data_IF_191112380771
#
_entry.id   IF_191112380771
#
_cell.length_a   1.000
_cell.length_b   1.000
_cell.length_c   1.000
_cell.angle_alpha   90.00
_cell.angle_beta   90.00
_cell.angle_gamma   90.00
#
_symmetry.space_group_name_H-M   'P 1'
#
loop_
_entity.id
_entity.type
_entity.pdbx_description
1 polymer ?
#
# COMPACT_ATOMS: atom_id res chain seq x y z
N UNK A 1 23.38 -12.24 37.74
CA UNK A 1 22.85 -10.94 37.25
C UNK A 1 22.64 -10.39 36.21
N UNK A 2 21.54 -10.10 35.85
CA UNK A 2 20.88 -9.07 34.24
C UNK A 2 21.77 -8.54 34.67
N UNK A 3 22.07 -7.13 34.69
CA UNK A 3 22.71 -6.01 34.15
C UNK A 3 21.58 -5.17 33.94
N UNK A 4 20.84 -4.32 34.88
CA UNK A 4 19.62 -3.46 34.56
C UNK A 4 19.83 -2.39 33.45
N UNK A 5 21.09 -2.24 33.03
CA UNK A 5 21.28 -1.29 31.88
C UNK A 5 21.31 -1.95 30.64
N UNK A 6 21.19 -3.31 30.37
CA UNK A 6 20.73 -4.25 28.94
C UNK A 6 19.26 -4.85 29.20
N UNK A 7 18.52 -4.16 29.86
CA UNK A 7 16.95 -4.71 30.43
C UNK A 7 16.30 -3.12 29.18
N UNK A 8 16.68 -2.08 29.78
CA UNK A 8 15.94 -1.12 28.73
C UNK A 8 15.77 -0.92 27.28
N UNK A 9 17.36 -1.09 26.61
CA UNK A 9 17.27 -1.08 25.68
C UNK A 9 16.47 -2.45 24.60
N UNK A 10 16.89 -3.73 25.29
CA UNK A 10 15.71 -4.99 25.15
C UNK A 10 14.50 -4.34 25.20
N UNK A 11 13.65 -3.93 26.14
CA UNK A 11 12.16 -3.12 26.21
C UNK A 11 11.81 -2.41 25.00
N UNK A 12 13.14 -1.36 24.66
CA UNK A 12 13.18 -0.58 23.36
C UNK A 12 12.66 -1.65 22.22
N UNK A 13 13.78 -1.94 21.95
CA UNK A 13 13.65 -2.72 20.61
C UNK A 13 12.33 -3.84 20.95
N UNK A 14 12.40 -4.32 21.70
CA UNK A 14 10.74 -5.30 22.27
C UNK A 14 9.35 -4.15 21.57
N UNK A 15 9.24 -3.34 21.71
CA UNK A 15 8.37 -2.41 21.33
C UNK A 15 8.46 -2.34 20.03
N UNK A 16 9.18 -1.95 19.04
CA UNK A 16 9.55 -1.62 17.95
C UNK A 16 9.31 -3.40 17.24
N UNK A 17 9.73 -4.68 17.94
CA UNK A 17 9.41 -5.73 17.25
C UNK A 17 7.65 -5.91 17.07
N UNK A 18 7.48 -5.47 15.48
CA UNK A 18 6.05 -5.73 15.25
C UNK A 18 6.52 -7.11 14.74
N UNK A 19 5.26 -8.02 15.07
CA UNK A 19 4.61 -9.28 14.66
C UNK A 19 4.63 -8.89 13.11
N UNK A 20 5.33 -9.69 12.21
CA UNK A 20 4.87 -9.66 10.80
C UNK A 20 3.48 -9.88 10.12
N UNK A 21 2.53 -8.55 10.66
CA UNK A 21 1.30 -9.27 9.97
C UNK A 21 1.33 -8.90 8.63
N UNK A 22 0.71 -9.59 7.91
CA UNK A 22 0.58 -9.71 6.29
C UNK A 22 0.13 -8.11 6.17
N UNK A 23 0.35 -6.90 5.15
CA UNK A 23 0.50 -5.62 4.51
C UNK A 23 -1.41 -5.73 4.36
N UNK A 24 -2.07 -4.98 5.15
CA UNK A 24 -3.39 -4.69 4.20
C UNK A 24 -3.80 -3.35 3.52
N UNK A 25 -4.36 -4.01 2.31
CA UNK A 25 -4.26 -2.83 1.39
C UNK A 25 -5.97 -2.42 0.95
N UNK A 26 -5.73 -1.33 0.07
CA UNK A 26 -7.27 -1.31 0.18
C UNK A 26 -7.41 -1.75 -1.64
N UNK A 27 -8.53 -2.31 -1.63
CA UNK A 27 -9.03 -2.85 -2.85
C UNK A 27 -10.22 -2.40 -3.21
N UNK A 28 -10.32 -1.86 -4.39
CA UNK A 28 -11.14 -1.19 -5.22
C UNK A 28 -10.77 -0.92 -6.40
N UNK A 29 -11.57 -0.45 -7.02
CA UNK A 29 -12.00 0.17 -8.83
C UNK A 29 -12.98 0.99 -8.67
N UNK A 30 -12.22 2.19 -9.42
CA UNK A 30 -13.33 3.11 -10.12
C UNK A 30 -13.88 3.15 -10.90
N UNK A 31 -14.04 2.62 -11.59
CA UNK A 31 -15.24 1.94 -12.80
C UNK A 31 -16.30 1.10 -11.74
N UNK A 32 -16.63 1.02 -11.06
CA UNK A 32 -17.38 0.05 -9.76
C UNK A 32 -17.56 1.31 -8.86
N UNK A 33 -16.90 1.60 -8.28
CA UNK A 33 -16.83 2.95 -6.92
C UNK A 33 -17.02 3.89 -7.07
N UNK A 34 -17.10 5.12 -7.52
CA UNK A 34 -16.12 6.54 -7.59
C UNK A 34 -15.24 7.05 -6.35
N UNK A 35 -15.49 6.74 -5.04
CA UNK A 35 -14.47 6.55 -4.40
C UNK A 35 -13.41 5.97 -4.29
N UNK A 36 -12.64 4.89 -5.41
CA UNK A 36 -11.80 4.71 -5.93
C UNK A 36 -11.01 5.61 -7.15
N UNK A 37 -11.86 6.52 -7.04
CA UNK A 37 -10.76 8.23 -8.39
C UNK A 37 -9.86 8.14 -7.15
N UNK A 38 -9.26 9.11 -7.96
CA UNK A 38 -7.81 10.01 -7.87
C UNK A 38 -8.75 11.62 -7.51
N UNK A 39 -8.80 12.23 -6.17
CA UNK A 39 -8.16 12.27 -5.04
C UNK A 39 -8.62 10.97 -4.45
N UNK A 40 -8.17 10.34 -3.60
CA UNK A 40 -8.93 8.97 -2.42
C UNK A 40 -9.55 9.65 -1.88
N UNK A 41 -11.00 8.55 -1.62
CA UNK A 41 -11.66 8.74 0.02
C UNK A 41 -11.74 7.92 -0.13
N UNK A 42 -11.31 7.45 0.91
CA UNK A 42 -11.59 6.34 1.89
C UNK A 42 -12.85 6.44 2.58
N UNK A 43 -13.51 5.77 1.92
CA UNK A 43 -15.07 5.35 2.65
C UNK A 43 -15.06 3.81 3.32
N UNK A 44 -15.13 4.23 4.60
CA UNK A 44 -15.25 3.49 5.80
C UNK A 44 -15.64 2.18 5.29
N UNK A 45 -17.24 2.12 5.03
CA UNK A 45 -18.15 0.89 4.50
C UNK A 45 -19.09 0.91 3.16
N UNK A 46 -18.21 0.20 2.33
CA UNK A 46 -19.43 -0.24 1.53
C UNK A 46 -19.39 -1.66 1.79
N UNK A 47 -20.87 -1.84 2.40
CA UNK A 47 -21.53 -3.10 2.37
C UNK A 47 -21.20 -4.10 0.74
N UNK A 48 -21.22 -3.24 -0.07
CA UNK A 48 -20.88 -4.72 -1.58
C UNK A 48 -19.42 -5.52 -1.63
N UNK A 49 -18.38 -5.09 -0.87
CA UNK A 49 -17.36 -5.87 -0.71
C UNK A 49 -16.32 -4.82 -2.15
N UNK A 50 -17.20 -4.21 -2.55
CA UNK A 50 -16.25 -3.55 -3.61
C UNK A 50 -15.25 -2.58 -3.43
N UNK A 51 -15.39 -2.30 -2.17
CA UNK A 51 -14.86 -1.18 -1.48
C UNK A 51 -14.03 -1.30 0.35
N UNK A 52 -12.73 -1.82 0.07
CA UNK A 52 -12.55 -2.53 1.43
C UNK A 52 -10.84 -2.41 1.49
N UNK A 53 -10.87 -2.64 2.84
CA UNK A 53 -9.14 -3.00 3.32
C UNK A 53 -8.83 -4.44 3.27
N UNK A 54 -8.46 -5.10 3.03
CA UNK A 54 -7.60 -6.26 2.95
C UNK A 54 -6.65 -6.76 3.46
N UNK A 55 -6.11 -7.58 4.03
CA UNK A 55 -5.62 -8.57 4.23
C UNK A 55 -4.86 -9.33 3.36
N UNK A 56 -3.96 -8.80 2.82
CA UNK A 56 -3.09 -9.52 1.78
C UNK A 56 -2.76 -11.03 1.85
N UNK A 57 -2.45 -11.34 3.08
CA UNK A 57 -2.49 -12.97 3.03
C UNK A 57 -3.84 -13.73 3.81
N UNK A 58 -4.79 -12.80 3.50
CA UNK A 58 -6.25 -13.80 4.89
C UNK A 58 -6.49 -14.51 3.06
N UNK A 59 -6.67 -14.67 2.50
CA UNK A 59 -7.05 -15.04 1.04
C UNK A 59 -5.48 -15.86 -0.19
N UNK A 60 -4.67 -16.33 0.74
CA UNK A 60 -4.21 -17.29 0.07
C UNK A 60 -4.55 -18.64 -0.33
N UNK A 61 -6.03 -18.72 -1.09
CA UNK A 61 -6.23 -19.34 -2.13
C UNK A 61 -5.69 -18.90 -3.59
N UNK A 62 -4.86 -18.23 -3.85
CA UNK A 62 -4.25 -17.74 -5.29
C UNK A 62 -2.74 -18.66 -4.76
N UNK A 63 -2.53 -19.87 -5.06
CA UNK A 63 -1.56 -20.50 -5.25
C UNK A 63 -0.75 -20.24 -6.40
N UNK A 64 0.41 -19.58 -6.05
CA UNK A 64 1.18 -19.15 -7.16
C UNK A 64 2.46 -19.13 -6.28
N UNK A 65 3.32 -19.78 -7.52
CA UNK A 65 4.74 -20.80 -6.75
C UNK A 65 5.70 -20.34 -6.53
N UNK A 66 5.95 -19.02 -5.73
CA UNK A 66 7.13 -18.43 -5.15
C UNK A 66 7.28 -17.93 -3.70
N UNK A 67 5.67 -18.93 -3.15
CA UNK A 67 5.85 -18.72 -1.04
C UNK A 67 7.10 -18.48 -0.40
N UNK A 68 8.19 -18.90 -0.83
CA UNK A 68 9.67 -18.91 -0.26
C UNK A 68 10.62 -17.65 -0.48
N UNK A 69 10.03 -16.89 -1.59
CA UNK A 69 10.38 -15.86 -1.76
C UNK A 69 9.91 -14.80 -2.37
N UNK A 70 8.75 -14.25 -2.27
CA UNK A 70 7.71 -13.56 -2.10
C UNK A 70 6.97 -12.18 -1.09
N UNK A 71 6.76 -11.67 -1.01
CA UNK A 71 5.91 -10.69 -0.07
C UNK A 71 4.72 -10.11 -0.61
N UNK A 72 3.88 -9.96 0.02
CA UNK A 72 2.97 -9.30 -0.10
C UNK A 72 2.60 -7.90 0.18
N UNK A 73 2.60 -6.55 -1.24
CA UNK A 73 2.38 -5.67 -1.50
C UNK A 73 0.93 -5.27 -1.71
N UNK A 74 0.69 -3.66 -1.28
CA UNK A 74 -0.19 -3.03 -2.30
C UNK A 74 0.25 -2.71 -3.42
N UNK A 75 -0.78 -2.50 -4.58
CA UNK A 75 -0.76 -2.22 -5.91
C UNK A 75 -1.49 -0.39 -6.21
N UNK A 76 -1.46 0.31 -6.83
CA UNK A 76 -2.11 1.18 -7.68
C UNK A 76 -2.09 1.47 -8.64
N UNK A 77 -3.10 1.14 -9.54
CA UNK A 77 -2.79 0.92 -11.20
C UNK A 77 -3.99 1.93 -11.55
N UNK A 78 -3.33 2.56 -13.04
CA UNK A 78 -4.65 3.63 -13.50
C UNK A 78 -3.97 2.97 -14.94
N UNK A 79 -4.99 2.80 -15.35
CA UNK A 79 -5.53 2.17 -17.39
C UNK A 79 -6.57 3.11 -17.79
N UNK A 80 -6.08 3.30 -18.97
CA UNK A 80 -6.87 3.52 -20.26
C UNK A 80 -7.80 1.99 -20.68
N UNK A 81 -8.89 1.93 -20.75
CA UNK A 81 -9.92 1.07 -20.77
C UNK A 81 -10.77 1.83 -21.96
N UNK A 82 -11.16 1.49 -23.34
CA UNK A 82 -11.84 1.70 -24.40
C UNK A 82 -11.97 3.21 -23.99
N UNK A 83 -10.49 3.97 -23.47
CA UNK A 83 -10.46 5.62 -23.30
C UNK A 83 -10.97 6.24 -22.26
N UNK A 84 -11.45 5.52 -21.44
CA UNK A 84 -11.82 5.80 -20.05
C UNK A 84 -10.32 5.64 -19.05
N UNK A 85 -10.49 6.42 -18.67
CA UNK A 85 -9.58 5.82 -16.98
C UNK A 85 -9.88 5.47 -15.86
N UNK A 86 -9.37 4.27 -16.05
CA UNK A 86 -10.16 3.54 -14.70
C UNK A 86 -9.13 3.35 -13.77
N UNK A 87 -9.13 3.67 -12.52
CA UNK A 87 -8.10 3.52 -10.98
C UNK A 87 -8.25 1.90 -10.39
N UNK A 88 -7.16 1.22 -10.09
CA UNK A 88 -7.51 0.34 -9.22
C UNK A 88 -6.81 0.33 -8.29
N UNK A 89 -7.31 -0.29 -6.97
CA UNK A 89 -5.99 -0.73 -5.72
C UNK A 89 -6.52 -2.07 -5.46
N UNK A 90 -5.48 -2.47 -4.72
CA UNK A 90 -5.21 -4.35 -4.56
C UNK A 90 -3.99 -4.61 -3.52
N UNK A 91 -4.47 -5.97 -3.17
CA UNK A 91 -3.19 -6.24 -2.88
C UNK A 91 -2.43 -7.02 -4.51
N UNK A 92 -1.13 -7.45 -4.36
CA UNK A 92 -0.17 -8.09 -5.32
C UNK A 92 0.87 -8.71 -4.66
N UNK A 93 1.81 -9.21 -5.28
CA UNK A 93 3.17 -9.98 -4.57
C UNK A 93 4.35 -9.33 -5.84
N UNK A 94 5.49 -9.22 -4.69
CA UNK A 94 6.90 -8.74 -5.21
C UNK A 94 7.73 -9.69 -4.63
N UNK A 95 9.06 -10.09 -5.32
CA UNK A 95 10.05 -10.82 -4.94
C UNK A 95 10.41 -10.49 -3.36
N UNK A 96 11.28 -11.19 -2.87
CA UNK A 96 11.56 -10.30 -1.17
C UNK A 96 12.78 -9.67 -1.58
N UNK A 97 13.43 -10.06 -2.62
CA UNK A 97 14.43 -8.97 -2.50
C UNK A 97 14.45 -7.64 -3.71
N UNK A 98 13.21 -7.70 -4.34
CA UNK A 98 12.65 -6.45 -4.73
C UNK A 98 12.01 -5.10 -3.84
N UNK A 99 12.78 -4.35 -4.05
CA UNK A 99 12.71 -3.02 -3.21
C UNK A 99 12.03 -1.86 -4.16
N UNK A 100 11.72 -2.31 -5.60
CA UNK A 100 11.26 -1.19 -5.97
C UNK A 100 9.84 -0.63 -5.91
N UNK A 101 9.58 0.43 -6.59
CA UNK A 101 7.63 0.73 -6.79
C UNK A 101 7.39 0.20 -7.87
N UNK A 102 8.20 -0.65 -8.03
CA UNK A 102 7.22 -0.94 -9.70
C UNK A 102 6.75 -2.19 -9.96
N UNK A 103 5.21 -2.20 -10.99
CA UNK A 103 4.71 -3.35 -10.81
C UNK A 103 5.71 -4.73 -11.37
N UNK A 104 4.70 -5.58 -11.06
CA UNK A 104 4.95 -6.92 -12.20
C UNK A 104 4.68 -6.40 -13.68
N UNK A 105 5.71 -7.13 -14.46
CA UNK A 105 4.94 -7.35 -15.97
C UNK A 105 3.97 -7.77 -15.93
N UNK A 106 2.76 -7.08 -16.06
CA UNK A 106 1.10 -7.67 -16.61
C UNK A 106 0.94 -7.60 -18.39
N UNK A 107 0.53 -8.58 -18.87
CA UNK A 107 -0.13 -8.26 -19.83
C UNK A 107 -1.76 -7.73 -20.20
N UNK A 108 -1.54 -6.76 -20.70
CA UNK A 108 -2.40 -5.73 -20.99
C UNK A 108 -3.43 -6.40 -21.98
N UNK A 109 -5.18 -6.26 -22.00
CA UNK A 109 -5.85 -6.51 -23.01
C UNK A 109 -5.89 -5.29 -24.17
N UNK A 110 -6.25 -6.04 -25.13
CA UNK A 110 -6.04 -5.48 -26.88
C UNK A 110 -6.72 -3.04 -26.73
N UNK A 111 -7.33 -2.70 -25.76
CA UNK A 111 -7.81 -1.82 -25.34
C UNK A 111 -7.46 -1.38 -23.97
N UNK A 112 -6.61 -1.78 -23.55
CA UNK A 112 -5.85 -1.11 -22.26
C UNK A 112 -4.61 -0.85 -22.38
N UNK A 113 -4.23 0.46 -21.93
CA UNK A 113 -3.08 1.28 -22.11
C UNK A 113 -2.91 1.50 -20.22
N UNK A 114 -1.97 1.09 -19.93
CA UNK A 114 -1.18 0.98 -18.44
C UNK A 114 -1.12 2.64 -18.43
N UNK A 115 -1.18 3.66 -17.89
CA UNK A 115 -0.45 4.96 -17.89
C UNK A 115 0.04 5.32 -16.20
N UNK A 116 -0.30 4.14 -15.62
CA UNK A 116 0.52 4.70 -13.90
C UNK A 116 0.36 3.12 -13.10
N UNK A 117 1.40 2.61 -12.53
CA UNK A 117 1.67 1.46 -11.32
C UNK A 117 2.68 1.61 -10.94
N UNK A 118 2.35 1.70 -9.61
CA UNK A 118 3.07 1.50 -8.49
C UNK A 118 2.54 0.39 -7.35
N UNK A 119 4.01 0.02 -6.59
CA UNK A 119 3.76 -1.27 -5.62
C UNK A 119 4.32 -0.27 -4.58
N UNK A 120 3.93 -0.79 -2.95
CA UNK A 120 4.27 -0.66 -1.78
C UNK A 120 3.84 -1.54 -0.63
N UNK A 121 5.12 -1.74 0.20
CA UNK A 121 4.97 -2.80 1.18
C UNK A 121 4.80 -2.24 3.08
N UNK A 122 3.80 -1.30 2.47
CA UNK A 122 3.18 -0.79 4.48
C UNK A 122 1.84 -0.80 3.95
N UNK A 123 1.35 -0.87 5.62
CA UNK A 123 -0.30 -0.62 5.79
C UNK A 123 -0.81 0.62 4.36
N UNK A 124 -2.13 0.89 4.10
CA UNK A 124 -2.78 1.33 3.48
C UNK A 124 -1.91 2.09 2.28
N UNK A 125 -0.99 1.94 2.06
CA UNK A 125 -0.23 2.50 1.34
C UNK A 125 -0.67 3.23 -0.04
N UNK A 126 -1.49 2.01 -0.88
CA UNK A 126 -1.95 2.08 -1.90
C UNK A 126 -3.55 3.28 -1.96
N UNK A 127 -3.57 3.86 -0.98
CA UNK A 127 -4.18 5.16 -0.45
C UNK A 127 -3.90 6.43 -0.11
N UNK A 128 -2.46 6.41 -0.43
CA UNK A 128 -2.21 7.60 -0.29
C UNK A 128 -2.30 8.74 -1.55
N UNK A 129 -2.66 9.96 -1.28
CA UNK A 129 -2.27 11.13 -2.48
C UNK A 129 -0.82 11.35 -2.02
N UNK A 130 0.10 11.62 -3.54
CA UNK A 130 1.73 11.13 -3.20
C UNK A 130 1.56 12.94 -2.63
N UNK A 131 0.49 14.03 -2.29
CA UNK A 131 1.03 15.34 -1.98
C UNK A 131 0.98 15.58 -0.37
N UNK A 132 0.34 15.13 -0.06
CA UNK A 132 0.18 15.32 1.49
C UNK A 132 1.47 15.18 2.86
N UNK A 133 2.26 13.97 2.44
CA UNK A 133 3.29 14.05 3.70
C UNK A 133 4.41 14.77 3.48
N UNK A 134 4.82 14.74 2.24
CA UNK A 134 5.94 15.88 1.80
C UNK A 134 5.73 17.19 2.28
N UNK A 135 4.47 17.63 2.15
CA UNK A 135 4.05 19.13 2.77
C UNK A 135 3.63 19.61 3.84
N UNK A 136 3.13 18.47 4.78
CA UNK A 136 3.50 18.39 5.97
C UNK A 136 4.98 18.03 6.53
N UNK A 137 5.90 17.63 6.40
CA UNK A 137 7.51 17.58 6.72
C UNK A 137 7.70 18.69 6.10
N UNK A 138 7.49 19.61 5.16
CA UNK A 138 8.42 20.20 4.83
C UNK A 138 7.60 22.26 5.91
N UNK A 139 6.76 22.05 6.06
CA UNK A 139 5.61 22.90 6.92
C UNK A 139 5.92 22.81 8.72
N UNK A 140 6.14 21.77 8.97
CA UNK A 140 6.56 21.46 10.36
C UNK A 140 7.78 22.35 11.26
N UNK A 141 8.86 22.16 10.30
CA UNK A 141 10.26 23.12 10.94
C UNK A 141 10.21 24.14 10.73
N UNK A 142 9.34 24.79 9.32
CA UNK A 142 9.35 26.06 8.87
C UNK A 142 8.14 26.42 10.16
N UNK A 143 7.25 25.99 10.84
CA UNK A 143 6.42 26.51 11.65
C UNK A 143 7.09 26.79 12.82
N UNK A 144 7.74 25.93 13.34
CA UNK A 144 8.96 26.15 14.41
C UNK A 144 9.66 27.06 14.30
N UNK A 145 10.23 27.86 13.05
CA UNK A 145 11.55 28.70 13.09
C UNK A 145 10.92 30.23 12.99
N UNK A 146 9.48 30.05 13.00
CA UNK A 146 8.54 31.49 12.89
C UNK A 146 7.89 31.66 13.96
N UNK A 147 7.72 31.00 14.70
CA UNK A 147 7.24 31.07 16.44
C UNK A 147 8.56 31.07 17.38
N UNK A 148 9.86 31.20 16.69
CA UNK A 148 10.75 31.84 18.02
C UNK A 148 11.38 33.06 17.76
#
# INVERSE_FOLDING_TARGET
>A
MVKFSLLVPVLLVAVFVTRGDAVRCWTCSSDLNPYCNDPFIPSSVDNSGLFRLENCDANTGASYPYLTSSKSACKKQKKFIGGQLVVSRGCTWKRQDDYSNQCPTSSNGHNEVTSFCETCDFDVCNGATSYGVTLALILAPLGLLLFK
#
